data_IF_803717671661
#
_entry.id   IF_803717671661
#
_cell.length_a   1.000
_cell.length_b   1.000
_cell.length_c   1.000
_cell.angle_alpha   90.00
_cell.angle_beta   90.00
_cell.angle_gamma   90.00
#
_symmetry.space_group_name_H-M   'P 1'
#
loop_
_entity.id
_entity.type
_entity.pdbx_description
1 polymer ?
#
# COMPACT_ATOMS: atom_id res chain seq x y z
N UNK A 1 4.40 23.99 -14.45
CA UNK A 1 3.83 23.73 -15.50
C UNK A 1 2.64 23.38 -15.53
N UNK A 2 2.16 23.81 -17.05
CA UNK A 2 1.32 23.39 -18.24
C UNK A 2 0.64 22.08 -17.56
N UNK A 3 1.82 20.84 -17.37
CA UNK A 3 1.20 19.41 -17.33
C UNK A 3 1.42 19.26 -15.76
N UNK A 4 1.76 19.74 -14.65
CA UNK A 4 1.19 20.13 -13.14
C UNK A 4 -0.31 20.43 -13.22
N UNK A 5 -0.69 21.08 -13.81
CA UNK A 5 -1.99 21.95 -13.52
C UNK A 5 -2.62 21.13 -13.92
N UNK A 6 -2.72 20.34 -15.10
CA UNK A 6 -3.38 19.31 -15.54
C UNK A 6 -3.71 18.19 -14.58
N UNK A 7 -2.38 17.46 -14.17
CA UNK A 7 -2.53 16.44 -13.41
C UNK A 7 -3.25 16.91 -12.04
N UNK A 8 -3.20 18.29 -11.50
CA UNK A 8 -3.85 18.69 -10.49
C UNK A 8 -5.66 18.83 -10.55
N UNK A 9 -5.87 19.29 -11.84
CA UNK A 9 -7.61 19.48 -12.66
C UNK A 9 -8.16 18.02 -12.54
N UNK A 10 -7.44 17.29 -13.09
CA UNK A 10 -8.01 15.42 -13.18
C UNK A 10 -7.92 15.03 -11.97
N UNK A 11 -7.41 14.97 -11.32
CA UNK A 11 -7.66 14.45 -10.07
C UNK A 11 -8.67 15.43 -9.11
N UNK A 12 -8.48 16.34 -8.98
CA UNK A 12 -9.43 17.68 -7.99
C UNK A 12 -10.59 17.32 -8.37
N UNK A 13 -11.09 16.26 -9.95
CA UNK A 13 -12.40 16.07 -9.77
C UNK A 13 -12.86 14.78 -9.14
N UNK A 14 -11.97 14.17 -8.73
CA UNK A 14 -12.42 13.07 -7.92
C UNK A 14 -13.07 14.11 -6.58
N UNK A 15 -13.68 13.53 -5.55
CA UNK A 15 -15.05 14.23 -4.58
C UNK A 15 -14.60 13.07 -3.31
N UNK A 16 -13.85 12.25 -3.28
CA UNK A 16 -13.65 11.38 -1.88
C UNK A 16 -12.25 11.90 -1.40
N UNK A 17 -11.98 10.83 -0.10
CA UNK A 17 -10.81 10.91 0.76
C UNK A 17 -10.95 9.04 0.84
N UNK A 18 -9.50 8.91 1.20
CA UNK A 18 -9.73 7.65 2.23
C UNK A 18 -10.46 7.40 3.21
N UNK A 19 -10.36 8.32 4.14
CA UNK A 19 -11.76 8.38 5.32
C UNK A 19 -12.42 8.72 5.20
N UNK A 20 -13.34 9.39 4.08
CA UNK A 20 -14.56 9.25 3.73
C UNK A 20 -15.17 8.11 3.45
N UNK A 21 -14.37 6.76 2.67
CA UNK A 21 -15.20 5.83 2.19
C UNK A 21 -14.55 4.25 3.18
N UNK A 22 -14.27 4.72 4.56
CA UNK A 22 -13.90 4.05 5.96
C UNK A 22 -12.81 3.12 5.63
N UNK A 23 -11.73 3.61 4.60
CA UNK A 23 -10.42 3.25 4.84
C UNK A 23 -9.17 4.42 5.38
N UNK A 24 -7.83 4.03 5.71
CA UNK A 24 -6.88 4.76 6.58
C UNK A 24 -5.61 4.67 6.00
N UNK A 25 -4.85 4.88 5.38
CA UNK A 25 -3.44 4.66 5.64
C UNK A 25 -2.14 4.66 7.00
N UNK A 26 -1.86 3.68 6.96
CA UNK A 26 -1.54 3.66 8.67
C UNK A 26 -0.05 3.22 8.20
N UNK A 27 0.89 4.08 9.41
CA UNK A 27 2.30 3.62 8.85
C UNK A 27 2.58 2.82 10.25
N UNK A 28 3.49 1.89 9.74
CA UNK A 28 3.91 0.00 10.72
C UNK A 28 4.52 0.83 11.84
N UNK A 29 4.65 0.57 12.79
CA UNK A 29 5.15 0.62 14.22
C UNK A 29 6.74 -0.09 14.49
N UNK A 30 6.54 -0.95 13.86
CA UNK A 30 7.87 -1.61 14.54
C UNK A 30 9.29 -1.71 14.08
N UNK A 31 9.71 -1.06 14.87
CA UNK A 31 11.58 -0.34 14.63
C UNK A 31 12.26 -1.82 15.16
N UNK A 32 12.48 -2.15 14.37
CA UNK A 32 13.72 -3.29 14.43
C UNK A 32 14.39 -3.70 15.60
N UNK A 33 15.10 -2.43 14.97
CA UNK A 33 16.74 -2.13 16.29
C UNK A 33 15.74 -2.33 17.81
N UNK A 34 14.40 -1.61 18.33
CA UNK A 34 13.58 -0.90 19.38
C UNK A 34 13.17 -2.36 19.69
N UNK A 35 12.99 -3.43 19.01
CA UNK A 35 12.03 -4.43 19.07
C UNK A 35 13.00 -5.54 19.10
N UNK A 36 14.28 -6.37 19.11
CA UNK A 36 14.41 -7.60 18.71
C UNK A 36 14.50 -8.36 19.46
N UNK A 37 14.13 -8.14 20.57
CA UNK A 37 13.57 -9.32 21.99
C UNK A 37 12.52 -10.20 21.50
N UNK A 38 11.82 -9.08 20.45
CA UNK A 38 10.25 -10.30 19.32
C UNK A 38 10.41 -10.59 17.69
N UNK A 39 11.73 -10.36 17.55
CA UNK A 39 12.13 -10.62 16.07
C UNK A 39 12.77 -12.13 16.34
N UNK A 40 12.45 -12.45 14.90
CA UNK A 40 12.55 -14.01 14.53
C UNK A 40 12.84 -14.25 13.02
N UNK A 41 13.90 -15.22 12.83
CA UNK A 41 13.93 -15.60 11.42
C UNK A 41 13.61 -16.50 10.77
N UNK A 42 12.51 -16.80 11.87
CA UNK A 42 12.05 -18.32 11.26
C UNK A 42 10.69 -18.79 11.79
N UNK A 43 9.80 -18.82 11.56
CA UNK A 43 8.33 -19.19 11.96
C UNK A 43 8.64 -19.97 13.20
N UNK A 44 7.37 -20.23 14.10
CA UNK A 44 7.66 -20.73 15.09
C UNK A 44 6.04 -21.05 15.84
N UNK A 45 5.71 -21.50 16.60
CA UNK A 45 4.47 -21.51 17.75
C UNK A 45 4.19 -20.11 17.49
N UNK A 46 3.15 -19.17 17.56
CA UNK A 46 2.80 -18.08 18.16
C UNK A 46 3.60 -16.95 17.17
N UNK A 47 4.53 -17.09 15.91
CA UNK A 47 4.55 -16.13 15.63
C UNK A 47 4.39 -15.81 13.83
N UNK A 48 4.56 -14.63 14.19
CA UNK A 48 3.73 -14.08 12.49
C UNK A 48 4.55 -13.20 11.56
N UNK A 49 3.85 -12.97 10.39
CA UNK A 49 4.78 -12.03 9.48
C UNK A 49 5.15 -11.46 9.89
N UNK A 50 6.19 -10.45 9.54
CA UNK A 50 6.51 -8.92 9.82
C UNK A 50 7.27 -8.51 8.32
N UNK A 51 5.86 -7.56 7.84
CA UNK A 51 6.31 -7.08 6.74
C UNK A 51 7.06 -6.01 6.52
N UNK A 52 8.33 -6.15 5.84
CA UNK A 52 9.12 -4.94 5.74
C UNK A 52 9.29 -4.47 4.19
N UNK A 53 9.70 -3.05 3.60
CA UNK A 53 9.57 -2.62 2.19
C UNK A 53 10.39 -3.35 1.49
N UNK A 54 11.14 -4.35 1.80
CA UNK A 54 11.67 -5.45 1.22
C UNK A 54 10.70 -6.34 0.51
N UNK A 55 9.92 -7.04 0.99
CA UNK A 55 8.67 -7.71 0.83
C UNK A 55 7.75 -7.06 -0.66
N UNK A 56 8.10 -5.94 -0.52
CA UNK A 56 7.33 -5.29 -2.12
C UNK A 56 8.04 -5.32 -2.97
N UNK A 57 6.95 -6.60 -3.56
CA UNK A 57 8.01 -6.63 -5.15
C UNK A 57 6.77 -7.19 -6.01
N UNK A 58 7.20 -6.20 -7.26
CA UNK A 58 6.59 -5.96 -8.54
C UNK A 58 4.85 -6.10 -8.10
N UNK A 59 5.02 -5.11 -7.60
CA UNK A 59 3.37 -5.04 -7.14
C UNK A 59 2.49 -5.72 -5.90
N UNK A 60 3.47 -7.34 -5.78
CA UNK A 60 3.28 -7.84 -4.65
C UNK A 60 4.02 -8.28 -3.41
N UNK A 61 3.66 -8.73 -2.25
CA UNK A 61 3.92 -8.98 -1.35
C UNK A 61 4.61 -10.92 -1.17
N UNK A 62 6.01 -10.64 -1.40
CA UNK A 62 6.56 -12.03 -1.51
C UNK A 62 7.45 -12.36 0.25
N UNK A 63 6.84 -12.97 0.97
CA UNK A 63 7.28 -13.34 2.02
C UNK A 63 6.96 -14.87 2.12
N UNK A 64 8.20 -15.66 3.02
CA UNK A 64 9.11 -14.75 3.61
C UNK A 64 10.34 -15.21 2.29
N UNK A 65 11.44 -14.19 2.79
CA UNK A 65 12.56 -14.24 1.73
C UNK A 65 13.99 -14.35 2.88
N UNK A 66 13.56 -15.05 3.70
CA UNK A 66 15.26 -15.37 4.64
C UNK A 66 15.52 -13.88 4.90
N UNK A 67 14.71 -12.96 5.34
CA UNK A 67 15.42 -11.62 5.68
C UNK A 67 15.72 -11.92 7.72
N UNK A 68 16.75 -11.42 7.67
CA UNK A 68 16.87 -11.42 9.57
C UNK A 68 15.46 -10.84 9.88
N UNK A 69 14.97 -10.98 10.94
CA UNK A 69 13.75 -10.37 11.60
C UNK A 69 12.35 -10.46 11.10
N UNK A 70 12.30 -11.29 9.76
CA UNK A 70 11.28 -11.31 8.57
C UNK A 70 9.81 -11.69 9.69
N UNK A 71 10.34 -11.99 11.00
CA UNK A 71 8.91 -12.67 12.03
C UNK A 71 9.03 -11.98 12.97
N UNK A 72 7.85 -12.09 13.73
CA UNK A 72 7.68 -11.24 14.68
C UNK A 72 7.10 -12.46 15.86
N UNK A 73 7.44 -12.27 17.22
CA UNK A 73 6.81 -13.50 18.37
C UNK A 73 6.56 -12.48 19.04
N UNK A 74 5.37 -12.24 19.70
CA UNK A 74 4.74 -11.26 20.87
C UNK A 74 2.82 -11.64 20.71
N UNK A 75 3.08 -11.27 21.95
CA UNK A 75 1.40 -11.33 22.63
C UNK A 75 0.79 -9.88 22.96
N UNK A 76 1.73 -8.52 22.49
CA UNK A 76 1.06 -7.23 22.77
C UNK A 76 0.23 -7.31 21.00
N UNK A 77 -0.55 -6.75 21.96
CA UNK A 77 -1.79 -6.73 20.44
C UNK A 77 -1.36 -5.17 19.69
N UNK A 78 -0.94 -4.26 20.28
CA UNK A 78 -0.32 -2.78 19.83
C UNK A 78 0.71 -3.12 18.71
N UNK A 79 1.17 -4.56 18.85
CA UNK A 79 2.39 -4.94 17.83
C UNK A 79 1.61 -5.56 16.78
N UNK A 80 0.37 -5.99 16.66
CA UNK A 80 -0.33 -6.44 15.69
C UNK A 80 -1.06 -6.15 14.61
N UNK A 81 -1.45 -6.40 13.66
CA UNK A 81 -2.71 -5.86 12.74
C UNK A 81 -3.56 -8.10 12.69
N UNK A 82 -5.09 -7.83 12.98
CA UNK A 82 -5.74 -8.66 12.26
C UNK A 82 -5.70 -9.26 11.03
N UNK A 83 -4.97 -9.94 10.18
CA UNK A 83 -5.14 -10.74 9.47
C UNK A 83 -5.83 -10.24 8.40
N UNK A 84 -5.63 -9.63 6.69
CA UNK A 84 -6.97 -9.68 6.43
C UNK A 84 -6.61 -8.86 5.12
N UNK A 85 -7.11 -7.92 4.31
CA UNK A 85 -6.04 -7.65 2.96
C UNK A 85 -5.63 -5.97 2.74
N UNK A 86 -4.36 -6.03 2.71
CA UNK A 86 -3.67 -4.96 2.76
C UNK A 86 -3.43 -4.17 1.20
N UNK A 87 -2.88 -3.15 1.21
CA UNK A 87 -2.33 -2.53 0.33
C UNK A 87 -1.09 -1.98 1.35
N UNK A 88 -0.25 -2.28 0.85
CA UNK A 88 1.21 -2.04 1.40
C UNK A 88 2.03 -0.76 0.55
N UNK A 89 2.71 0.24 0.81
CA UNK A 89 3.17 1.53 -0.12
C UNK A 89 4.45 1.48 0.75
N UNK A 90 5.51 1.45 0.34
CA UNK A 90 6.98 2.11 0.80
C UNK A 90 6.84 3.22 1.59
N UNK A 91 7.53 3.84 2.71
CA UNK A 91 7.46 4.87 3.32
C UNK A 91 8.39 5.73 2.93
N UNK A 92 9.59 5.15 2.17
CA UNK A 92 10.75 5.56 2.04
C UNK A 92 11.21 5.98 0.28
N UNK A 93 11.11 7.08 -0.66
CA UNK A 93 11.50 6.58 -1.97
C UNK A 93 12.29 7.94 -2.43
N UNK A 94 13.06 8.05 -3.22
CA UNK A 94 13.43 9.19 -4.06
C UNK A 94 12.77 9.85 -4.94
N UNK A 95 13.09 10.97 -5.18
CA UNK A 95 12.67 11.72 -6.58
C UNK A 95 13.09 11.00 -7.93
N UNK A 96 14.71 10.41 -7.26
CA UNK A 96 15.51 9.57 -8.21
C UNK A 96 14.80 8.50 -8.85
N UNK A 97 14.03 7.75 -8.02
CA UNK A 97 13.43 6.34 -8.64
C UNK A 97 12.13 6.59 -9.67
N UNK A 98 12.47 5.47 -10.62
CA UNK A 98 11.65 5.69 -11.22
C UNK A 98 10.04 6.03 -11.08
N UNK A 99 9.50 5.62 -9.90
CA UNK A 99 8.29 5.86 -9.06
C UNK A 99 8.35 6.41 -7.55
N UNK A 100 7.77 7.02 -7.09
CA UNK A 100 7.66 7.42 -5.73
C UNK A 100 6.40 6.45 -4.77
N UNK A 101 5.15 6.01 -5.43
CA UNK A 101 4.23 5.11 -4.70
C UNK A 101 4.75 3.87 -5.24
N UNK A 102 4.90 2.68 -4.45
CA UNK A 102 5.63 1.69 -4.71
C UNK A 102 5.03 0.54 -3.62
N UNK A 103 3.96 0.50 -4.26
CA UNK A 103 3.03 -0.21 -4.28
C UNK A 103 3.15 -1.60 -3.85
N UNK A 104 2.87 -2.60 -3.01
CA UNK A 104 2.74 -4.22 -2.78
C UNK A 104 1.12 -5.00 -2.35
N UNK A 105 0.51 -5.93 -2.67
CA UNK A 105 -1.13 -6.42 -2.57
C UNK A 105 -0.95 -7.49 -1.70
N UNK A 106 -1.50 -7.19 -0.83
CA UNK A 106 -1.35 -8.55 0.72
C UNK A 106 -2.50 -9.02 0.13
N UNK A 107 -3.06 -10.53 0.01
CA UNK A 107 -3.85 -11.05 0.24
C UNK A 107 -4.14 -12.10 1.13
N UNK A 108 -5.06 -11.74 2.09
CA UNK A 108 -5.24 -12.47 3.17
C UNK A 108 -5.58 -14.13 2.62
N UNK A 109 -5.99 -14.52 1.78
CA UNK A 109 -5.68 -15.78 1.41
C UNK A 109 -4.78 -16.38 1.15
N UNK A 110 -3.83 -15.93 1.28
CA UNK A 110 -2.00 -16.19 0.48
C UNK A 110 -1.47 -17.00 2.06
N UNK A 111 -1.91 -16.02 2.86
CA UNK A 111 -1.68 -16.14 4.43
C UNK A 111 -2.33 -16.39 4.83
N UNK A 112 -3.66 -17.37 4.57
CA UNK A 112 -4.86 -17.21 6.07
C UNK A 112 -4.42 -17.95 6.98
N UNK A 113 -3.72 -18.83 7.18
CA UNK A 113 -3.01 -19.86 8.45
C UNK A 113 -2.56 -18.66 9.43
N UNK A 114 -2.11 -17.07 9.14
CA UNK A 114 -1.86 -16.58 10.09
C UNK A 114 -2.98 -15.54 10.73
N UNK A 115 -3.12 -15.72 12.19
CA UNK A 115 -4.39 -14.52 12.75
C UNK A 115 -4.20 -13.37 12.29
N UNK A 116 -2.39 -13.55 12.61
CA UNK A 116 -2.28 -11.75 12.60
C UNK A 116 -0.96 -11.35 11.66
N UNK A 117 -0.73 -10.36 11.40
CA UNK A 117 0.55 -9.86 10.81
C UNK A 117 0.73 -8.49 11.19
N UNK A 118 2.40 -8.42 10.99
CA UNK A 118 2.65 -6.88 11.72
C UNK A 118 3.66 -6.20 10.73
N UNK A 119 3.88 -4.82 10.84
CA UNK A 119 4.29 -4.06 9.78
C UNK A 119 5.67 -3.31 10.50
N UNK A 120 6.62 -3.01 9.47
CA UNK A 120 7.88 -2.27 9.74
C UNK A 120 7.46 -0.88 9.69
N UNK A 121 8.30 0.31 10.42
CA UNK A 121 7.83 1.52 10.17
C UNK A 121 8.16 2.23 9.19
N UNK A 122 8.98 1.71 8.51
CA UNK A 122 9.79 2.09 6.82
C UNK A 122 8.39 1.56 5.67
N UNK A 123 7.19 1.06 6.58
CA UNK A 123 5.91 0.79 5.18
C UNK A 123 4.44 1.40 5.86
N UNK A 124 4.25 1.75 4.54
CA UNK A 124 2.49 2.52 5.24
C UNK A 124 1.87 1.45 4.93
N UNK A 125 0.41 1.21 5.23
CA UNK A 125 -0.64 -0.25 4.92
C UNK A 125 -1.97 0.71 5.02
N UNK A 126 -2.46 0.37 4.02
CA UNK A 126 -4.12 -0.10 4.02
C UNK A 126 -4.86 -0.98 4.14
N UNK A 127 -5.15 -1.41 5.37
CA UNK A 127 -6.50 -2.14 5.39
C UNK A 127 -7.73 -2.26 4.80
N UNK A 128 -7.77 -3.09 3.90
CA UNK A 128 -8.70 -3.07 2.90
C UNK A 128 -10.10 -4.23 3.07
N UNK A 129 -11.19 -4.16 2.94
CA UNK A 129 -12.23 -5.23 3.50
C UNK A 129 -12.55 -6.07 2.37
N UNK A 130 -11.95 -5.85 1.47
CA UNK A 130 -11.82 -6.97 0.36
C UNK A 130 -10.72 -6.87 -1.38
N UNK A 131 -10.54 -8.06 -1.70
CA UNK A 131 -9.50 -8.08 -2.64
C UNK A 131 -10.01 -6.92 -3.77
N UNK A 132 -11.06 -6.87 -3.91
CA UNK A 132 -11.31 -5.61 -4.75
C UNK A 132 -10.91 -4.31 -5.10
N UNK A 133 -11.22 -3.78 -3.28
CA UNK A 133 -10.81 -2.64 -2.57
C UNK A 133 -9.27 -2.40 -2.85
N UNK A 134 -8.11 -3.66 -2.66
CA UNK A 134 -6.73 -3.59 -2.61
C UNK A 134 -6.50 -3.23 -3.93
N UNK A 135 -6.87 -3.98 -4.98
CA UNK A 135 -6.94 -3.84 -6.22
C UNK A 135 -7.03 -2.54 -7.03
N UNK A 136 -8.17 -2.28 -6.49
CA UNK A 136 -8.56 -0.86 -7.22
C UNK A 136 -7.52 0.56 -6.37
N UNK A 137 -7.36 0.49 -5.15
CA UNK A 137 -6.39 1.43 -4.80
C UNK A 137 -4.83 1.04 -5.47
N UNK A 138 -4.52 -0.29 -5.40
CA UNK A 138 -3.36 -0.23 -6.18
C UNK A 138 -3.68 0.00 -7.61
N UNK A 139 -4.75 0.43 -8.45
CA UNK A 139 -5.10 0.93 -10.16
C UNK A 139 -4.41 2.52 -9.50
N UNK A 140 -5.05 3.43 -8.53
CA UNK A 140 -4.56 4.42 -8.72
C UNK A 140 -3.47 4.71 -8.21
N UNK A 141 -2.76 4.20 -6.82
CA UNK A 141 -1.90 4.56 -6.73
C UNK A 141 -0.45 4.02 -7.38
N UNK A 142 -0.49 2.60 -8.12
CA UNK A 142 0.17 2.57 -9.25
C UNK A 142 -0.03 3.44 -10.49
N UNK A 143 -0.71 4.11 -10.46
CA UNK A 143 -0.89 4.76 -12.30
C UNK A 143 -0.01 5.98 -11.73
N UNK A 144 0.44 6.30 -12.99
CA UNK A 144 1.57 7.77 -13.42
C UNK A 144 0.63 8.44 -13.13
N UNK A 145 -0.86 8.65 -13.24
CA UNK A 145 -1.08 10.31 -12.62
C UNK A 145 -1.11 10.49 -11.39
N UNK A 146 -1.48 9.36 -10.23
CA UNK A 146 -0.99 9.68 -9.30
C UNK A 146 0.13 9.90 -8.85
N UNK A 147 1.39 8.90 -9.52
CA UNK A 147 2.49 9.30 -9.22
C UNK A 147 3.11 10.79 -9.53
N UNK A 148 2.88 11.17 -10.56
CA UNK A 148 2.83 12.54 -10.60
C UNK A 148 1.86 13.61 -9.59
N UNK A 149 0.72 13.29 -9.58
CA UNK A 149 0.28 13.87 -8.64
C UNK A 149 1.02 14.22 -7.12
N UNK A 150 1.71 12.78 -6.57
CA UNK A 150 2.56 12.65 -5.72
C UNK A 150 3.87 13.48 -5.67
N UNK A 151 4.59 13.95 -6.72
CA UNK A 151 5.38 14.32 -6.87
C UNK A 151 5.50 15.97 -6.95
N UNK A 152 3.88 16.18 -7.15
CA UNK A 152 3.65 18.05 -7.44
C UNK A 152 3.73 18.26 -5.83
N UNK A 153 2.93 16.89 -5.11
CA UNK A 153 2.78 17.30 -3.25
C UNK A 153 3.75 17.53 -2.80
N UNK A 154 4.75 16.51 -2.96
CA UNK A 154 5.90 15.90 -1.76
C UNK A 154 7.27 15.96 -2.36
N UNK A 155 8.24 16.88 -2.35
CA UNK A 155 9.70 17.10 -2.87
C UNK A 155 10.41 16.17 -1.70
N UNK A 156 10.07 15.71 -0.60
CA UNK A 156 10.93 14.74 0.46
C UNK A 156 10.89 13.15 -0.30
N UNK A 157 11.95 12.62 1.05
CA UNK A 157 12.30 11.21 0.75
C UNK A 157 10.89 10.32 1.41
N UNK A 158 10.38 11.01 2.16
CA UNK A 158 9.47 10.41 3.01
C UNK A 158 8.11 10.28 1.82
N UNK A 159 7.05 8.81 1.81
CA UNK A 159 5.75 9.39 1.17
C UNK A 159 4.92 9.67 3.20
N UNK A 160 4.57 10.43 2.71
CA UNK A 160 4.07 10.43 3.93
C UNK A 160 2.14 10.31 4.19
N UNK A 161 1.43 9.48 5.22
CA UNK A 161 0.40 8.76 5.36
C UNK A 161 -0.49 9.83 5.08
N UNK A 162 -0.30 11.28 6.12
CA UNK A 162 -1.10 12.10 5.74
C UNK A 162 -1.75 12.72 4.97
N UNK A 163 -1.00 12.82 3.78
CA UNK A 163 -1.11 13.50 2.69
C UNK A 163 -1.68 12.10 1.48
N UNK A 164 -1.71 11.07 1.90
CA UNK A 164 -2.22 9.60 0.92
C UNK A 164 -3.73 9.94 1.46
N UNK A 165 -4.09 10.38 2.89
CA UNK A 165 -5.23 10.30 3.26
C UNK A 165 -6.41 11.67 3.05
N UNK A 166 -5.17 12.47 2.71
CA UNK A 166 -5.87 13.56 1.80
C UNK A 166 -6.14 13.83 0.72
N UNK A 167 -5.20 12.80 0.16
CA UNK A 167 -5.62 12.92 -1.40
C UNK A 167 -7.20 12.47 -1.90
N UNK A 168 -7.50 13.38 -3.28
CA UNK A 168 -8.95 12.75 -4.14
C UNK A 168 -8.89 11.76 -4.60
N UNK A 169 -9.94 10.82 -4.34
CA UNK A 169 -10.20 9.65 -4.68
C UNK A 169 -11.58 9.56 -5.60
N UNK A 170 -11.38 8.62 -6.32
CA UNK A 170 -12.60 7.97 -6.39
C UNK A 170 -13.80 7.15 -5.42
N UNK A 171 -15.27 7.33 -5.81
CA UNK A 171 -15.87 7.04 -4.76
C UNK A 171 -15.86 5.31 -4.68
N UNK A 172 -15.76 4.94 -3.78
CA UNK A 172 -15.66 3.67 -3.37
C UNK A 172 -16.01 2.47 -4.37
N UNK A 173 -17.15 2.78 -5.11
CA UNK A 173 -17.72 1.64 -6.17
C UNK A 173 -16.72 1.36 -7.39
N UNK A 174 -16.33 3.03 -7.56
CA UNK A 174 -15.40 2.70 -8.50
C UNK A 174 -14.38 2.13 -8.07
N UNK A 175 -13.40 2.67 -7.29
CA UNK A 175 -12.25 1.48 -6.97
C UNK A 175 -12.55 0.14 -7.12
N UNK A 176 -13.83 -0.56 -6.39
CA UNK A 176 -13.91 -2.12 -6.57
C UNK A 176 -14.14 -2.09 -7.82
N UNK A 177 -14.93 -1.51 -8.75
CA UNK A 177 -14.97 -1.58 -10.33
C UNK A 177 -13.37 -1.84 -10.84
N UNK A 178 -12.88 -0.78 -10.24
CA UNK A 178 -11.16 -0.75 -11.62
C UNK A 178 -10.70 -2.22 -10.70
N UNK A 179 -10.84 -2.19 -9.38
CA UNK A 179 -9.63 -3.49 -8.75
C UNK A 179 -10.35 -4.60 -9.12
N UNK A 180 -11.70 -5.03 -9.82
CA UNK A 180 -12.10 -6.29 -10.25
C UNK A 180 -11.30 -5.98 -11.61
N UNK A 181 -11.59 -5.17 -12.43
CA UNK A 181 -11.04 -5.14 -14.07
C UNK A 181 -9.35 -5.85 -13.60
N UNK A 182 -8.66 -5.27 -12.42
CA UNK A 182 -7.15 -5.17 -12.20
C UNK A 182 -6.80 -6.74 -12.15
N UNK A 183 -7.72 -7.18 -11.12
CA UNK A 183 -7.19 -8.62 -10.91
C UNK A 183 -7.34 -9.39 -11.87
N UNK A 184 -7.85 -9.25 -13.18
CA UNK A 184 -7.50 -10.35 -14.74
C UNK A 184 -6.64 -9.47 -15.71
N UNK A 185 -5.52 -9.24 -15.07
CA UNK A 185 -4.24 -8.27 -15.92
C UNK A 185 -3.34 -8.25 -14.79
N UNK A 186 -2.07 -8.08 -15.83
CA UNK A 186 -0.25 -8.16 -14.66
C UNK A 186 -0.66 -6.47 -14.02
N UNK A 187 -0.12 -6.51 -13.29
CA UNK A 187 0.23 -5.38 -12.11
C UNK A 187 1.41 -4.54 -12.75
N UNK A 188 0.75 -4.12 -13.58
CA UNK A 188 1.54 -2.61 -14.38
C UNK A 188 1.27 -1.63 -14.00
N UNK A 189 1.79 -0.15 -14.16
CA UNK A 189 1.60 0.80 -14.74
C UNK A 189 0.83 1.19 -15.81
N UNK A 190 1.11 0.46 -16.66
CA UNK A 190 0.44 0.59 -18.20
C UNK A 190 -1.15 -0.09 -17.87
N UNK A 191 -1.37 -1.01 -17.24
CA UNK A 191 -2.64 -1.59 -17.19
C UNK A 191 -3.61 -0.85 -16.25
N UNK A 192 -2.95 -0.50 -15.18
CA UNK A 192 -3.18 0.59 -14.18
C UNK A 192 -3.98 2.07 -15.03
N UNK A 193 -2.95 2.57 -15.66
CA UNK A 193 -3.04 3.67 -16.51
C UNK A 193 -4.61 3.27 -17.46
N UNK A 194 -4.49 2.43 -18.27
CA UNK A 194 -5.93 1.73 -18.88
C UNK A 194 -6.98 1.87 -18.37
N UNK A 195 -7.11 1.34 -16.88
CA UNK A 195 -7.85 0.82 -16.33
C UNK A 195 -8.36 2.28 -15.54
N UNK A 196 -7.49 3.11 -15.05
CA UNK A 196 -8.21 4.61 -14.61
C UNK A 196 -8.72 5.28 -15.83
N UNK A 197 -7.92 5.25 -17.11
CA UNK A 197 -8.28 6.22 -17.94
C UNK A 197 -9.77 6.32 -18.40
N UNK A 198 -10.75 5.18 -18.29
CA UNK A 198 -12.37 5.15 -18.43
C UNK A 198 -12.75 6.12 -17.18
N UNK A 199 -11.96 6.65 -16.27
CA UNK A 199 -12.70 7.21 -15.11
C UNK A 199 -12.34 8.57 -14.62
N UNK A 200 -11.77 8.97 -15.72
CA UNK A 200 -11.57 10.59 -15.93
C UNK A 200 -11.29 11.14 -17.27
N UNK A 201 -11.97 12.23 -17.65
CA UNK A 201 -11.80 12.86 -18.84
C UNK A 201 -11.10 14.41 -19.07
#
# INVERSE_FOLDING_TARGET
>A
NSDDVNVLHTINHFSKTLPEINLKMQTGIIVDFRTREVLRNELEEGAYPLLYAQHIREGKIVWPLGKEGEVIKTERKSYLQENGNFLLVKRFTSKEEPRRLQCGIYLKKKFDKFKYISTHNKVNFIKCDSPCVTYGLYVLLNSSLYDCYYRILNGSTQVNSTEINQMPIPDRQVIEEMGRELMHHELSEVNCDKILSRWIS
#
